data_IF_911751722913
#
_entry.id   IF_911751722913
#
_cell.length_a   1.000
_cell.length_b   1.000
_cell.length_c   1.000
_cell.angle_alpha   90.00
_cell.angle_beta   90.00
_cell.angle_gamma   90.00
#
_symmetry.space_group_name_H-M   'P 1'
#
loop_
_entity.id
_entity.type
_entity.pdbx_description
1 polymer ?
#
# COMPACT_ATOMS: atom_id res chain seq x y z
N UNK A 1 7.05 7.31 8.42
CA UNK A 1 5.72 7.50 8.57
C UNK A 1 5.32 5.84 8.21
N UNK A 2 4.39 4.94 8.98
CA UNK A 2 3.72 3.74 8.72
C UNK A 2 2.52 3.57 8.76
N UNK A 3 2.29 2.56 8.06
CA UNK A 3 0.24 2.41 8.05
C UNK A 3 0.26 0.89 8.38
N UNK A 4 -0.42 0.70 9.29
CA UNK A 4 -1.04 -1.29 9.30
C UNK A 4 -1.74 -1.30 8.59
N UNK A 5 -1.61 -2.34 7.95
CA UNK A 5 -3.09 -2.45 6.48
C UNK A 5 -4.21 -3.22 6.94
N UNK A 6 -3.68 -3.93 8.45
CA UNK A 6 -4.76 -4.62 9.18
C UNK A 6 -6.08 -3.52 9.56
N UNK A 7 -5.61 -2.02 9.75
CA UNK A 7 -6.45 -0.87 10.40
C UNK A 7 -6.73 -0.82 9.11
N UNK A 8 -6.81 -0.99 7.77
CA UNK A 8 -7.52 -0.38 6.71
C UNK A 8 -8.23 -1.70 5.90
N UNK A 9 -8.15 -2.56 6.84
CA UNK A 9 -9.24 -3.86 6.44
C UNK A 9 -8.38 -5.16 5.30
N UNK A 10 -6.95 -5.09 5.36
CA UNK A 10 -5.67 -5.50 4.67
C UNK A 10 -5.26 -6.93 5.45
N UNK A 11 -6.08 -8.14 5.58
CA UNK A 11 -5.46 -9.30 6.93
C UNK A 11 -4.49 -10.07 5.88
N UNK A 12 -4.80 -10.03 4.52
CA UNK A 12 -3.18 -10.49 3.70
C UNK A 12 -2.63 -9.71 2.66
N UNK A 13 -2.01 -10.42 2.26
CA UNK A 13 -1.35 -9.90 1.09
C UNK A 13 -2.04 -9.05 0.22
N UNK A 14 -1.65 -8.02 -0.27
CA UNK A 14 -2.33 -6.68 -0.83
C UNK A 14 -1.30 -6.49 -1.47
N UNK A 15 -1.88 -5.56 -3.00
CA UNK A 15 -0.97 -4.63 -4.11
C UNK A 15 -0.93 -3.44 -3.91
N UNK A 16 0.06 -2.57 -3.74
CA UNK A 16 0.04 -1.13 -3.51
C UNK A 16 0.85 -0.36 -5.05
N UNK A 17 -0.27 0.53 -5.54
CA UNK A 17 0.18 1.07 -6.64
C UNK A 17 0.48 2.66 -6.15
N UNK A 18 1.47 3.59 -6.88
CA UNK A 18 1.25 5.21 -6.39
C UNK A 18 0.16 5.35 -7.80
N UNK A 19 -0.56 6.38 -7.46
CA UNK A 19 -2.01 6.56 -8.15
C UNK A 19 -1.04 8.18 -9.07
N UNK A 20 -0.23 9.01 -8.15
CA UNK A 20 0.34 10.07 -8.83
C UNK A 20 1.59 9.80 -10.29
N UNK A 21 2.59 8.39 -9.52
CA UNK A 21 3.47 7.98 -11.02
C UNK A 21 3.00 6.91 -11.54
N UNK A 22 1.36 6.57 -10.94
CA UNK A 22 0.81 5.23 -11.98
C UNK A 22 1.67 4.00 -12.11
N UNK A 23 2.66 4.25 -11.46
CA UNK A 23 4.20 2.86 -11.27
C UNK A 23 2.93 1.84 -9.59
N UNK A 24 3.27 0.86 -10.27
CA UNK A 24 3.01 -0.45 -9.30
C UNK A 24 4.34 -0.45 -7.87
N UNK A 25 4.02 -0.43 -7.09
CA UNK A 25 5.16 -0.13 -5.33
C UNK A 25 5.33 -1.69 -5.31
N UNK A 26 4.23 -2.81 -5.37
CA UNK A 26 4.60 -4.08 -5.60
C UNK A 26 3.57 -5.00 -4.18
N UNK A 27 3.91 -5.87 -3.76
CA UNK A 27 3.21 -7.00 -3.00
C UNK A 27 3.39 -6.63 -1.35
N UNK A 28 2.67 -5.99 -0.78
CA UNK A 28 2.87 -5.71 0.79
C UNK A 28 2.11 -6.78 1.63
N UNK A 29 2.28 -6.74 3.11
CA UNK A 29 1.48 -7.88 4.17
C UNK A 29 2.46 -6.85 5.42
N UNK A 30 1.50 -7.24 6.38
CA UNK A 30 1.91 -6.30 7.59
C UNK A 30 1.30 -4.47 7.70
N UNK A 31 2.52 -3.86 7.45
CA UNK A 31 2.65 -2.53 7.21
C UNK A 31 3.35 -1.97 5.89
N UNK A 32 3.06 -0.53 5.84
CA UNK A 32 3.29 0.41 4.38
C UNK A 32 4.21 1.66 4.92
N UNK A 33 5.23 1.80 4.74
CA UNK A 33 5.84 2.89 5.21
C UNK A 33 6.94 3.40 3.92
N UNK A 34 6.13 4.24 2.89
CA UNK A 34 7.08 5.06 1.95
C UNK A 34 7.93 6.03 2.58
N UNK A 35 9.09 6.56 2.16
CA UNK A 35 9.27 7.45 2.08
C UNK A 35 8.65 8.58 1.62
N UNK A 36 8.51 9.72 2.45
CA UNK A 36 7.56 10.87 2.14
C UNK A 36 8.50 11.88 2.37
N UNK A 37 9.11 13.26 1.75
CA UNK A 37 9.64 14.05 2.08
C UNK A 37 8.99 15.03 2.82
N UNK A 38 9.47 16.11 3.36
CA UNK A 38 9.45 17.13 4.41
C UNK A 38 8.32 17.69 3.66
N UNK A 39 6.33 18.28 4.02
CA UNK A 39 5.65 18.64 3.27
C UNK A 39 5.32 17.44 1.92
N UNK A 40 5.57 16.94 1.90
CA UNK A 40 5.39 15.57 0.72
C UNK A 40 4.09 15.38 1.36
N UNK A 41 3.38 14.55 0.30
CA UNK A 41 2.23 13.19 0.29
C UNK A 41 2.58 12.54 -0.69
N UNK A 42 1.89 11.30 -0.65
CA UNK A 42 1.74 10.24 -1.69
C UNK A 42 -0.15 10.16 -1.46
N UNK A 43 -0.22 9.56 -2.94
CA UNK A 43 -1.49 8.92 -3.09
C UNK A 43 -1.63 7.45 -3.44
N UNK A 44 -2.00 6.56 -3.19
CA UNK A 44 -2.12 5.10 -3.37
C UNK A 44 -3.50 4.38 -3.29
N UNK A 45 -3.26 3.72 -4.05
CA UNK A 45 -4.03 2.71 -4.15
C UNK A 45 -4.02 1.38 -3.64
N UNK A 46 -4.74 0.86 -2.33
CA UNK A 46 -4.19 -0.71 -2.41
C UNK A 46 -5.76 -1.43 -3.10
N UNK A 47 -4.69 -3.09 -3.54
CA UNK A 47 -5.67 -3.85 -3.64
C UNK A 47 -5.71 -5.29 -3.28
N UNK A 48 -6.62 -6.07 -2.61
CA UNK A 48 -6.45 -7.11 -2.16
C UNK A 48 -5.87 -8.36 -2.98
N UNK A 49 -4.99 -9.09 -2.80
CA UNK A 49 -4.49 -9.98 -3.99
C UNK A 49 -5.98 -10.78 -4.07
N UNK A 50 -6.78 -10.62 -5.41
CA UNK A 50 -7.54 -12.39 -5.31
C UNK A 50 -7.23 -13.39 -4.05
N UNK A 51 -8.09 -14.51 -3.28
CA UNK A 51 -7.61 -15.61 -2.93
C UNK A 51 -7.34 -16.50 -3.91
N UNK A 52 -6.13 -16.96 -4.07
CA UNK A 52 -6.38 -18.19 -5.21
C UNK A 52 -7.16 -19.51 -4.49
N UNK A 53 -7.64 -20.13 -5.50
CA UNK A 53 -8.63 -21.06 -5.36
C UNK A 53 -8.40 -22.30 -4.82
#
# INVERSE_FOLDING_TARGET
MEVALQQLGFNSACTIRNLWTGKEVGTFTGTFAPHIRRHGAGLYRISAKPKSK
#
